data_IF_470493567348
#
_entry.id   IF_470493567348
#
_cell.length_a   1.000
_cell.length_b   1.000
_cell.length_c   1.000
_cell.angle_alpha   90.00
_cell.angle_beta   90.00
_cell.angle_gamma   90.00
#
_symmetry.space_group_name_H-M   'P 1'
#
loop_
_entity.id
_entity.type
_entity.pdbx_description
1 polymer ?
#
# COMPACT_ATOMS: atom_id res chain seq x y z
N UNK A 1 -11.03 13.04 13.07
CA UNK A 1 -11.91 13.80 11.23
C UNK A 1 -12.68 13.14 10.07
N UNK A 2 -13.73 13.74 9.64
CA UNK A 2 -14.83 13.29 8.90
C UNK A 2 -13.50 12.66 7.36
N UNK A 3 -12.41 13.61 7.13
CA UNK A 3 -11.77 13.02 6.05
C UNK A 3 -11.42 11.78 6.50
N UNK A 4 -10.92 11.29 7.22
CA UNK A 4 -10.27 9.58 7.78
C UNK A 4 -11.25 8.81 7.30
N UNK A 5 -12.59 8.58 8.08
CA UNK A 5 -13.46 7.99 8.02
C UNK A 5 -14.33 7.75 6.33
N UNK A 6 -14.08 8.75 5.32
CA UNK A 6 -14.49 8.62 4.07
C UNK A 6 -13.98 8.49 3.61
N UNK A 7 -13.04 9.74 3.28
CA UNK A 7 -12.36 10.14 1.94
C UNK A 7 -11.14 8.45 1.74
N UNK A 8 -10.34 8.49 2.97
CA UNK A 8 -9.31 7.40 3.34
C UNK A 8 -10.11 6.26 3.04
N UNK A 9 -11.14 6.04 4.03
CA UNK A 9 -11.75 4.66 3.79
C UNK A 9 -12.47 4.02 2.55
N UNK A 10 -12.96 5.16 2.05
CA UNK A 10 -13.13 4.84 0.31
C UNK A 10 -11.69 4.55 -0.95
N UNK A 11 -10.79 4.91 -0.41
CA UNK A 11 -9.58 5.40 -1.05
C UNK A 11 -8.85 3.74 -0.58
N UNK A 12 -8.99 3.30 0.61
CA UNK A 12 -8.02 2.02 1.04
C UNK A 12 -9.07 0.93 0.83
N UNK A 13 -10.18 1.42 0.25
CA UNK A 13 -11.11 0.15 -0.12
C UNK A 13 -10.19 -1.10 -1.44
N UNK A 14 -10.13 -2.40 -0.70
CA UNK A 14 -9.22 -3.11 -1.26
C UNK A 14 -7.96 -2.79 -2.10
N UNK A 15 -7.11 -2.00 -1.04
CA UNK A 15 -5.97 -1.82 -1.37
C UNK A 15 -5.24 -2.61 -1.00
N UNK A 16 -5.32 -3.85 -0.03
CA UNK A 16 -4.87 -4.82 0.21
C UNK A 16 -4.48 -5.84 -1.23
N UNK A 17 -5.34 -5.87 -2.21
CA UNK A 17 -5.29 -6.76 -3.15
C UNK A 17 -4.08 -6.04 -4.46
N UNK A 18 -4.19 -4.76 -4.00
CA UNK A 18 -3.45 -4.14 -5.39
C UNK A 18 -2.29 -4.38 -5.33
N UNK A 19 -1.39 -4.17 -6.64
CA UNK A 19 -0.28 -4.37 -7.06
C UNK A 19 0.25 -2.77 -7.68
N UNK A 20 0.68 -2.15 -6.64
CA UNK A 20 0.56 -0.93 -7.23
C UNK A 20 2.08 -0.25 -7.08
N UNK A 21 2.26 0.05 -8.74
CA UNK A 21 3.60 0.62 -9.24
C UNK A 21 3.93 1.80 -8.11
N UNK A 22 5.02 2.21 -7.99
CA UNK A 22 5.27 3.37 -7.05
C UNK A 22 5.36 4.41 -7.05
N UNK A 23 4.99 4.51 -8.46
CA UNK A 23 4.27 5.48 -9.22
C UNK A 23 2.48 6.03 -8.85
N UNK A 24 1.99 5.26 -8.48
CA UNK A 24 0.57 5.38 -8.07
C UNK A 24 0.08 5.59 -6.21
N UNK A 25 1.48 5.09 -5.73
CA UNK A 25 1.54 5.22 -4.12
C UNK A 25 1.66 6.87 -4.11
N UNK A 26 3.37 7.38 -5.19
CA UNK A 26 3.27 8.96 -5.08
C UNK A 26 1.97 9.61 -5.23
N UNK A 27 1.47 9.07 -6.48
CA UNK A 27 -0.13 10.03 -6.75
C UNK A 27 -0.88 9.83 -5.67
N UNK A 28 -1.37 9.18 -4.56
CA UNK A 28 -1.90 8.83 -3.59
C UNK A 28 -1.75 9.97 -2.57
N UNK A 29 -0.44 9.62 -2.30
CA UNK A 29 0.72 10.75 -1.62
C UNK A 29 0.36 12.66 -1.82
N UNK A 30 0.40 12.87 -3.17
CA UNK A 30 0.09 13.45 -3.92
C UNK A 30 -1.58 14.58 -3.46
N UNK A 31 -2.15 13.76 -3.82
CA UNK A 31 -3.64 13.37 -3.67
C UNK A 31 -4.16 14.02 -2.05
N UNK A 32 -3.21 13.30 -0.90
CA UNK A 32 -3.57 13.54 0.00
C UNK A 32 -3.12 15.03 0.84
N UNK A 33 -2.20 15.35 -0.10
CA UNK A 33 -1.40 16.77 0.33
C UNK A 33 -2.54 17.47 -0.04
N UNK A 34 -3.00 17.13 -1.41
CA UNK A 34 -3.63 18.58 -1.83
C UNK A 34 -4.62 18.83 -1.61
N UNK A 35 -5.37 17.35 -0.67
CA UNK A 35 -6.56 17.50 0.07
C UNK A 35 -6.49 18.03 1.30
N UNK A 36 -5.45 17.38 1.95
CA UNK A 36 -5.01 18.32 3.53
C UNK A 36 -4.74 19.75 3.66
N UNK A 37 -4.09 20.22 2.43
CA UNK A 37 -3.84 21.49 2.23
C UNK A 37 -4.74 22.78 2.29
N UNK A 38 -6.04 21.75 1.14
CA UNK A 38 -6.77 22.39 1.67
C UNK A 38 -8.02 23.23 2.33
N UNK A 39 -7.93 21.42 3.12
CA UNK A 39 -8.86 21.60 4.26
C UNK A 39 -8.44 22.22 5.54
N UNK A 40 -6.80 22.58 5.40
CA UNK A 40 -6.44 23.46 6.16
C UNK A 40 -5.99 24.68 6.06
N UNK A 41 -6.31 25.20 4.97
CA UNK A 41 -6.17 26.34 3.94
C UNK A 41 -5.01 26.93 3.96
N UNK A 42 -3.95 25.87 3.84
CA UNK A 42 -2.43 26.73 3.53
C UNK A 42 -2.05 26.78 2.71
N UNK A 43 -1.36 27.97 2.57
CA UNK A 43 -0.93 28.48 1.38
C UNK A 43 0.84 28.03 0.79
N UNK A 44 0.84 28.05 -0.47
CA UNK A 44 2.42 27.94 -0.42
C UNK A 44 3.64 28.64 0.28
N UNK A 45 2.71 30.07 1.04
CA UNK A 45 3.24 31.30 1.44
C UNK A 45 3.93 30.84 2.76
N UNK A 46 3.11 29.91 3.38
CA UNK A 46 3.51 29.44 4.52
C UNK A 46 4.70 28.35 4.49
N UNK A 47 4.95 27.92 3.40
CA UNK A 47 6.41 27.41 3.36
C UNK A 47 6.76 26.24 4.12
N UNK A 48 5.35 25.57 4.26
CA UNK A 48 5.16 24.23 5.76
C UNK A 48 5.46 22.58 4.44
N UNK A 49 6.20 21.93 5.40
CA UNK A 49 6.59 20.87 4.89
C UNK A 49 5.78 19.69 4.96
N UNK A 50 5.10 18.80 3.69
CA UNK A 50 4.37 17.81 3.77
C UNK A 50 4.14 16.82 5.08
N UNK A 51 5.41 16.68 5.24
CA UNK A 51 5.63 15.51 6.72
C UNK A 51 4.83 16.17 7.79
N UNK A 52 5.07 18.06 7.82
CA UNK A 52 4.10 18.63 8.90
C UNK A 52 2.58 18.74 8.78
N UNK A 53 2.62 18.50 7.71
CA UNK A 53 1.04 18.89 7.21
C UNK A 53 0.11 17.50 7.26
N UNK A 54 1.05 16.67 7.39
CA UNK A 54 0.81 14.76 8.13
C UNK A 54 0.45 15.11 9.46
N UNK A 55 1.61 15.63 10.29
CA UNK A 55 1.64 15.51 11.36
C UNK A 55 0.13 16.41 12.09
N UNK A 56 0.50 17.53 11.49
CA UNK A 56 -0.88 18.39 12.04
C UNK A 56 -2.37 17.85 11.70
N UNK A 57 -2.47 17.03 10.59
CA UNK A 57 -3.39 16.42 10.26
C UNK A 57 -3.83 15.21 11.62
N UNK A 58 -2.77 14.39 12.02
CA UNK A 58 -2.38 13.28 12.82
C UNK A 58 -2.79 12.09 12.36
N UNK A 59 -2.30 12.41 10.67
CA UNK A 59 -2.12 10.87 9.63
C UNK A 59 -1.39 11.07 9.23
N UNK A 60 -0.40 9.56 9.03
CA UNK A 60 0.35 8.57 8.25
C UNK A 60 0.04 9.31 6.81
N UNK A 61 1.15 9.35 5.88
CA UNK A 61 1.00 9.35 4.29
C UNK A 61 0.14 7.60 4.15
N UNK A 62 -1.24 8.03 3.05
CA UNK A 62 -1.46 7.06 2.34
C UNK A 62 -0.41 5.64 1.95
N UNK A 63 0.62 5.81 1.21
CA UNK A 63 1.59 5.19 1.28
C UNK A 63 1.99 4.18 2.25
N UNK A 64 2.33 4.47 3.42
CA UNK A 64 2.19 4.04 4.71
C UNK A 64 0.84 3.06 4.84
N UNK A 65 -0.37 3.83 4.81
CA UNK A 65 -1.37 3.03 5.00
C UNK A 65 -1.65 1.55 4.21
N UNK A 66 -1.55 1.74 2.83
CA UNK A 66 -1.56 0.74 1.36
C UNK A 66 -0.42 0.00 2.64
N UNK A 67 0.56 -0.03 2.87
CA UNK A 67 1.34 -0.71 2.99
C UNK A 67 1.16 -1.82 4.65
N UNK A 68 0.46 -0.92 5.11
CA UNK A 68 0.08 -1.39 6.90
C UNK A 68 -0.80 -2.97 6.49
N UNK A 69 -2.01 -2.28 5.56
CA UNK A 69 -2.65 -3.14 4.96
C UNK A 69 -2.53 -4.25 4.24
N UNK A 70 -1.60 -4.07 3.51
CA UNK A 70 -1.15 -5.16 2.40
C UNK A 70 -0.06 -5.97 4.06
N UNK A 71 0.57 -5.72 4.74
CA UNK A 71 1.23 -6.51 5.65
C UNK A 71 0.55 -7.32 6.30
N UNK A 72 -0.92 -6.34 6.98
CA UNK A 72 -2.00 -7.19 7.74
C UNK A 72 -2.88 -8.33 7.13
N UNK A 73 -2.68 -8.04 5.61
CA UNK A 73 -3.64 -9.28 4.84
C UNK A 73 -2.75 -10.10 4.58
N UNK A 74 -0.87 -9.67 4.26
CA UNK A 74 -0.27 -11.17 4.32
C UNK A 74 0.25 -11.93 5.34
N UNK A 75 -0.11 -11.51 6.44
CA UNK A 75 0.10 -12.01 7.73
C UNK A 75 -1.14 -12.85 7.96
N UNK A 76 -2.24 -12.24 7.68
CA UNK A 76 -3.83 -12.93 7.51
C UNK A 76 -3.46 -14.11 7.06
N UNK A 77 -2.93 -14.43 5.71
CA UNK A 77 -3.06 -15.50 4.92
C UNK A 77 -2.13 -16.62 5.00
N UNK A 78 -0.90 -15.94 5.96
CA UNK A 78 0.24 -16.77 6.54
C UNK A 78 -0.27 -17.92 7.50
N UNK A 79 -1.13 -16.71 8.30
CA UNK A 79 -1.85 -17.71 9.51
C UNK A 79 -3.21 -18.50 9.35
N UNK A 80 -3.14 -18.85 8.16
CA UNK A 80 -4.16 -19.51 7.14
C UNK A 80 -4.26 -20.86 7.56
N UNK A 81 -5.17 -21.70 7.86
CA UNK A 81 -4.95 -23.32 7.27
C UNK A 81 -3.98 -23.39 6.15
N UNK A 82 -3.53 -24.80 5.58
CA UNK A 82 -3.42 -25.21 4.71
C UNK A 82 -4.27 -25.40 3.66
N UNK A 83 -4.05 -25.65 2.09
CA UNK A 83 -5.68 -26.07 1.68
C UNK A 83 -6.67 -25.07 1.06
N UNK A 84 -6.31 -23.79 1.81
CA UNK A 84 -7.28 -22.41 1.91
C UNK A 84 -6.68 -22.02 0.36
N UNK A 85 -7.39 -21.80 -0.59
CA UNK A 85 -7.04 -21.09 -1.96
C UNK A 85 -5.96 -19.77 -1.59
N UNK A 86 -6.18 -18.72 -1.14
CA UNK A 86 -5.22 -17.23 -0.94
C UNK A 86 -3.71 -17.87 -0.59
N UNK A 87 -3.86 -19.05 0.41
CA UNK A 87 -2.58 -19.45 0.65
C UNK A 87 -2.01 -19.85 -0.01
N UNK A 88 -2.42 -20.94 -0.95
CA UNK A 88 -1.81 -21.66 -2.01
C UNK A 88 -1.66 -21.29 -2.58
N UNK A 89 -2.51 -20.03 -3.41
CA UNK A 89 -1.77 -18.70 -4.30
C UNK A 89 -1.02 -18.17 -4.03
N UNK A 90 -0.81 -17.64 -2.50
CA UNK A 90 0.61 -16.71 -2.14
C UNK A 90 1.64 -17.95 -2.31
N UNK A 91 1.65 -18.99 -2.06
CA UNK A 91 2.93 -19.87 -2.05
C UNK A 91 2.84 -20.53 -3.41
N UNK A 92 1.48 -20.96 -4.04
CA UNK A 92 1.72 -21.70 -4.97
C UNK A 92 3.23 -20.84 -6.36
N UNK A 93 3.75 -21.51 -6.44
CA UNK A 93 4.43 -21.51 -8.09
C UNK A 93 4.11 -22.06 -8.82
N UNK A 94 4.37 -22.04 -10.20
CA UNK A 94 4.25 -22.58 -11.69
C UNK A 94 5.37 -23.71 -11.74
N UNK A 95 5.05 -24.99 -11.28
CA UNK A 95 6.08 -26.02 -11.31
C UNK A 95 6.85 -26.41 -12.46
N UNK A 96 5.99 -26.18 -13.88
CA UNK A 96 6.54 -25.87 -15.27
C UNK A 96 5.88 -24.68 -15.94
N UNK A 97 6.49 -24.14 -16.76
CA UNK A 97 6.46 -23.27 -17.49
C UNK A 97 6.61 -21.83 -17.92
N UNK A 98 7.47 -21.26 -19.17
CA UNK A 98 7.99 -19.85 -19.41
C UNK A 98 6.87 -18.88 -19.23
N UNK A 99 6.85 -17.72 -18.46
CA UNK A 99 5.67 -16.88 -18.83
C UNK A 99 5.93 -16.08 -20.38
N UNK A 100 4.18 -16.28 -21.25
CA UNK A 100 4.65 -15.49 -22.29
C UNK A 100 5.17 -14.07 -22.38
N UNK A 101 5.92 -13.26 -23.31
CA UNK A 101 6.13 -12.17 -23.80
C UNK A 101 4.93 -11.29 -23.78
N UNK A 102 5.11 -10.20 -22.57
CA UNK A 102 4.12 -9.38 -22.81
C UNK A 102 3.12 -8.97 -22.03
N UNK A 103 3.19 -10.46 -20.80
CA UNK A 103 2.50 -10.33 -19.54
C UNK A 103 2.24 -9.27 -18.13
N UNK A 104 1.77 -9.42 -17.38
CA UNK A 104 1.83 -8.24 -16.29
C UNK A 104 3.54 -8.49 -15.53
N UNK A 105 4.18 -8.00 -15.67
CA UNK A 105 5.38 -7.87 -14.59
C UNK A 105 5.87 -8.34 -13.73
N UNK A 106 4.99 -6.96 -12.48
CA UNK A 106 4.61 -7.77 -11.31
C UNK A 106 4.13 -8.23 -10.81
N UNK A 107 4.51 -9.31 -9.35
CA UNK A 107 3.41 -10.15 -8.72
C UNK A 107 2.85 -9.57 -7.88
N UNK A 108 1.87 -10.03 -6.83
CA UNK A 108 1.64 -10.02 -5.37
C UNK A 108 2.88 -9.72 -5.17
N UNK A 109 3.58 -11.36 -4.72
CA UNK A 109 4.27 -11.19 -4.23
C UNK A 109 5.31 -10.54 -4.24
N UNK A 110 5.62 -10.00 -5.50
CA UNK A 110 6.82 -8.95 -5.77
C UNK A 110 6.96 -7.63 -5.12
N UNK A 111 5.53 -7.49 -4.60
CA UNK A 111 5.22 -6.14 -4.04
C UNK A 111 5.11 -6.18 -2.54
N UNK A 112 4.99 -7.44 -2.09
CA UNK A 112 4.83 -7.88 -0.88
C UNK A 112 6.00 -7.85 -0.31
N UNK A 113 6.93 -8.30 -1.10
CA UNK A 113 8.22 -8.31 -0.93
C UNK A 113 9.13 -7.12 -0.18
N UNK A 114 8.78 -6.44 -1.04
CA UNK A 114 9.12 -4.91 -1.62
C UNK A 114 8.65 -4.30 -0.32
N UNK A 115 7.43 -4.68 -0.17
CA UNK A 115 6.99 -4.05 1.26
C UNK A 115 7.52 -4.69 2.56
N UNK A 116 8.39 -5.77 2.76
CA UNK A 116 8.63 -6.23 4.04
C UNK A 116 9.94 -5.83 3.90
N UNK A 117 10.70 -5.68 2.66
CA UNK A 117 11.96 -5.01 3.01
C UNK A 117 11.59 -3.41 3.43
N UNK A 118 10.95 -2.63 2.84
CA UNK A 118 10.73 -1.87 3.55
C UNK A 118 10.06 -1.25 4.74
N UNK A 119 9.52 -2.27 5.42
CA UNK A 119 9.07 -2.73 6.95
C UNK A 119 10.43 -2.81 7.56
N UNK A 120 11.78 -3.46 7.06
CA UNK A 120 12.81 -3.94 7.72
C UNK A 120 12.25 -5.39 8.49
N UNK A 121 11.64 -6.17 7.46
CA UNK A 121 11.36 -7.63 7.85
C UNK A 121 12.05 -8.49 6.56
N UNK A 122 12.90 -9.55 7.16
CA UNK A 122 13.69 -10.46 6.55
C UNK A 122 12.94 -11.22 5.86
N UNK A 123 12.77 -11.47 4.09
CA UNK A 123 11.58 -12.05 3.30
C UNK A 123 12.60 -13.58 3.11
N UNK A 124 14.27 -13.56 3.47
CA UNK A 124 14.45 -14.47 3.12
C UNK A 124 15.08 -15.91 4.22
N UNK A 125 13.74 -16.44 3.81
CA UNK A 125 13.82 -18.02 4.83
C UNK A 125 13.20 -18.97 3.61
#
# INVERSE_FOLDING_TARGET
MVYKAVVISTLLYGCETWCPYQKHLHQLDQLQQRHLRSLMRITWQDRIANTEVLTRAGMPAVSTLVMSAQLRWAGHVVRMADGRLPKDLLYGQLSSGSRRRGGQKLRFKDCLHKTLERAGIDSSS
#
